data_IF_888826575513
#
_entry.id   IF_888826575513
#
_cell.length_a   1.000
_cell.length_b   1.000
_cell.length_c   1.000
_cell.angle_alpha   90.00
_cell.angle_beta   90.00
_cell.angle_gamma   90.00
#
_symmetry.space_group_name_H-M   'P 1'
#
loop_
_entity.id
_entity.type
_entity.pdbx_description
1 polymer ?
#
# COMPACT_ATOMS: atom_id res chain seq x y z
N UNK A 1 -15.40 16.04 5.67
CA UNK A 1 -14.92 15.61 5.97
C UNK A 1 -13.88 15.11 5.49
N UNK A 2 -13.71 15.15 4.78
CA UNK A 2 -13.23 13.88 4.41
C UNK A 2 -12.71 13.37 5.23
N UNK A 3 -12.18 12.84 5.62
CA UNK A 3 -11.84 11.87 6.06
C UNK A 3 -11.46 10.63 5.13
N UNK A 4 -10.70 10.64 4.73
CA UNK A 4 -9.89 9.94 4.01
C UNK A 4 -8.86 9.11 5.00
N UNK A 5 -9.07 7.84 5.00
CA UNK A 5 -8.23 7.61 6.33
C UNK A 5 -7.12 7.05 5.40
N UNK A 6 -6.05 7.93 4.99
CA UNK A 6 -5.12 7.67 3.83
C UNK A 6 -3.55 7.60 4.93
N UNK A 7 -3.61 6.51 4.43
CA UNK A 7 -1.64 6.29 5.02
C UNK A 7 -0.96 6.42 4.61
N UNK A 8 -0.06 6.64 4.61
CA UNK A 8 1.79 6.29 3.91
C UNK A 8 2.29 5.41 4.23
N UNK A 9 2.54 4.19 3.18
CA UNK A 9 3.41 3.06 3.27
C UNK A 9 4.42 3.11 2.76
N UNK A 10 5.45 2.36 3.36
CA UNK A 10 6.67 1.64 2.49
C UNK A 10 6.48 0.01 2.57
N UNK A 11 6.74 -0.53 1.14
CA UNK A 11 6.97 -1.44 1.09
C UNK A 11 7.92 -1.94 1.60
N UNK A 12 8.33 -3.71 2.19
CA UNK A 12 9.37 -3.60 2.70
C UNK A 12 9.65 -5.44 1.87
N UNK A 13 11.13 -5.53 1.87
CA UNK A 13 11.32 -7.23 0.83
C UNK A 13 11.81 -6.88 0.37
N UNK A 14 11.75 -7.65 -0.97
CA UNK A 14 12.62 -8.25 -2.28
C UNK A 14 11.82 -7.77 -3.59
N UNK A 15 12.02 -7.66 -4.73
CA UNK A 15 11.23 -6.73 -5.64
C UNK A 15 10.46 -7.78 -6.22
N UNK A 16 10.43 -8.70 -5.44
CA UNK A 16 8.73 -9.58 -6.09
C UNK A 16 7.79 -9.27 -5.48
N UNK A 17 8.31 -8.61 -3.79
CA UNK A 17 7.13 -8.58 -3.09
C UNK A 17 7.08 -7.15 -3.59
N UNK A 18 7.63 -6.06 -4.20
CA UNK A 18 7.12 -4.65 -4.84
C UNK A 18 6.30 -4.94 -5.80
N UNK A 19 6.34 -5.54 -6.52
CA UNK A 19 5.50 -6.36 -7.88
C UNK A 19 4.13 -6.63 -7.11
N UNK A 20 4.11 -7.39 -6.36
CA UNK A 20 3.12 -8.01 -6.18
C UNK A 20 1.99 -6.93 -5.03
N UNK A 21 2.81 -6.34 -4.14
CA UNK A 21 1.92 -5.21 -3.49
C UNK A 21 1.42 -4.11 -4.39
N UNK A 22 2.22 -3.74 -5.67
CA UNK A 22 1.98 -3.08 -6.68
C UNK A 22 0.59 -3.29 -7.30
N UNK A 23 0.45 -4.52 -7.52
CA UNK A 23 -0.72 -5.16 -8.29
C UNK A 23 -2.09 -5.17 -7.26
N UNK A 24 -1.93 -5.77 -6.13
CA UNK A 24 -2.59 -5.58 -5.11
C UNK A 24 -3.20 -3.94 -4.91
N UNK A 25 -2.47 -2.96 -4.66
CA UNK A 25 -2.86 -1.60 -4.53
C UNK A 25 -3.59 -1.32 -5.81
N UNK A 26 -3.27 -1.63 -7.06
CA UNK A 26 -4.04 -1.29 -8.12
C UNK A 26 -5.05 -1.79 -8.13
N UNK A 27 -5.47 -2.92 -8.17
CA UNK A 27 -6.71 -3.99 -8.10
C UNK A 27 -8.09 -3.19 -7.27
N UNK A 28 -7.46 -2.54 -6.16
CA UNK A 28 -8.19 -1.89 -5.24
C UNK A 28 -9.51 -1.04 -5.61
N UNK A 29 -10.79 -0.68 -5.10
CA UNK A 29 -11.45 0.19 -5.92
C UNK A 29 -10.89 1.68 -4.95
N UNK A 30 -9.80 1.48 -4.37
CA UNK A 30 -9.47 2.84 -3.14
C UNK A 30 -8.29 3.71 -3.96
N UNK A 31 -8.34 4.94 -3.71
CA UNK A 31 -7.48 5.69 -3.98
C UNK A 31 -6.22 5.47 -3.84
N UNK A 32 -5.00 5.68 -4.46
CA UNK A 32 -3.65 5.43 -4.11
C UNK A 32 -2.87 5.91 -5.19
N UNK A 33 -1.84 6.54 -4.28
CA UNK A 33 -0.85 7.50 -5.23
C UNK A 33 0.61 7.21 -4.66
N UNK A 34 1.35 6.83 -6.08
CA UNK A 34 2.52 5.88 -5.89
C UNK A 34 3.83 7.09 -5.56
N UNK A 35 4.51 6.86 -4.88
CA UNK A 35 5.82 7.74 -4.58
C UNK A 35 6.86 6.76 -4.39
N UNK A 36 8.08 7.63 -4.92
CA UNK A 36 9.15 6.88 -5.38
C UNK A 36 9.57 6.43 -4.24
N UNK A 37 10.61 5.13 -4.96
CA UNK A 37 11.31 4.25 -3.15
C UNK A 37 10.37 3.41 -2.36
N UNK A 38 9.54 2.74 -3.49
CA UNK A 38 8.39 1.70 -2.90
C UNK A 38 7.32 2.35 -1.72
N UNK A 39 7.37 3.79 -1.92
CA UNK A 39 6.29 4.24 -1.19
C UNK A 39 4.97 4.38 -1.63
N UNK A 40 3.86 4.31 -1.04
CA UNK A 40 2.58 4.61 -1.54
C UNK A 40 1.88 5.38 -0.37
N UNK A 41 0.49 6.24 -0.87
CA UNK A 41 -0.13 6.64 -0.01
C UNK A 41 -1.35 6.16 -0.64
N UNK A 42 -2.45 5.34 0.24
CA UNK A 42 -3.58 4.23 0.21
C UNK A 42 -4.12 4.84 1.06
N UNK A 43 -5.40 4.23 1.33
CA UNK A 43 -6.55 4.11 1.94
C UNK A 43 -6.48 2.84 2.83
N UNK A 44 -6.69 3.04 4.55
CA UNK A 44 -6.23 2.22 5.39
C UNK A 44 -6.65 0.75 5.17
N UNK A 45 -8.12 0.97 4.68
CA UNK A 45 -8.70 -0.64 4.42
C UNK A 45 -8.24 -1.05 2.93
N UNK A 46 -7.17 -0.54 2.39
CA UNK A 46 -6.52 -1.55 1.17
C UNK A 46 -5.38 -2.04 1.74
N UNK A 47 -5.10 -1.71 2.74
CA UNK A 47 -3.62 -1.96 3.50
C UNK A 47 -3.89 -3.65 3.86
N UNK A 48 -5.19 -4.34 4.22
CA UNK A 48 -5.47 -5.52 4.84
C UNK A 48 -5.00 -6.01 3.89
N UNK A 49 -5.40 -6.11 2.18
CA UNK A 49 -4.89 -7.12 1.42
C UNK A 49 -3.81 -7.41 1.47
N UNK A 50 -2.98 -6.61 1.63
CA UNK A 50 -1.42 -6.89 1.58
C UNK A 50 -0.98 -7.79 2.95
N UNK A 51 -1.60 -7.43 3.95
CA UNK A 51 -1.31 -8.52 5.42
C UNK A 51 -2.01 -9.93 4.96
N UNK A 52 -3.36 -9.48 4.25
CA UNK A 52 -3.59 -11.47 3.87
C UNK A 52 -2.75 -11.82 2.71
N UNK A 53 -1.90 -11.13 2.13
CA UNK A 53 -1.02 -11.62 0.80
C UNK A 53 0.31 -12.14 1.25
N UNK A 54 0.67 -11.65 2.58
CA UNK A 54 1.95 -12.16 3.13
C UNK A 54 2.81 -10.68 2.79
N UNK A 55 2.39 -9.65 2.33
CA UNK A 55 3.56 -8.65 1.99
C UNK A 55 3.72 -8.11 3.28
N UNK A 56 5.08 -7.47 3.40
CA UNK A 56 5.26 -6.87 4.65
C UNK A 56 5.58 -5.10 4.04
N UNK A 57 5.30 -4.19 5.08
CA UNK A 57 5.17 -3.14 4.60
C UNK A 57 5.04 -2.11 6.36
N UNK A 58 5.64 -1.09 6.29
CA UNK A 58 5.96 -0.56 7.33
C UNK A 58 5.43 1.34 7.11
N UNK A 59 3.96 1.41 8.37
CA UNK A 59 3.37 3.07 7.75
C UNK A 59 4.27 4.28 8.35
N UNK A 60 4.20 5.06 7.41
CA UNK A 60 5.57 6.28 7.61
C UNK A 60 4.31 6.96 8.85
N UNK A 61 3.26 7.19 7.85
CA UNK A 61 2.63 7.92 8.99
C UNK A 61 0.95 7.95 8.45
#
# INVERSE_FOLDING_TARGET
>A
MSNLNMCRIKILGERPDFVKAFYILLNQPYALICMPEEEYVAEKRALGELTVAGIKFEVIE
#
